data_IF_285884103551
#
_entry.id   IF_285884103551
#
_cell.length_a   1.000
_cell.length_b   1.000
_cell.length_c   1.000
_cell.angle_alpha   90.00
_cell.angle_beta   90.00
_cell.angle_gamma   90.00
#
_symmetry.space_group_name_H-M   'P 1'
#
loop_
_entity.id
_entity.type
_entity.pdbx_description
1 polymer ?
#
# COMPACT_ATOMS: atom_id res chain seq x y z
N UNK A 1 -13.42 -28.76 -35.86
CA UNK A 1 -13.90 -27.43 -34.31
C UNK A 1 -12.92 -28.00 -33.60
N UNK A 2 -12.27 -27.46 -32.97
CA UNK A 2 -10.86 -27.99 -31.64
C UNK A 2 -11.95 -28.43 -30.34
N UNK A 3 -11.24 -29.62 -29.61
CA UNK A 3 -11.96 -30.42 -28.73
C UNK A 3 -11.71 -29.01 -27.61
N UNK A 4 -10.68 -28.22 -27.43
CA UNK A 4 -10.95 -27.18 -26.67
C UNK A 4 -12.29 -25.85 -26.77
N UNK A 5 -12.56 -26.15 -28.35
CA UNK A 5 -13.92 -24.91 -28.49
C UNK A 5 -14.89 -26.00 -28.28
N UNK A 6 -15.11 -26.96 -28.12
CA UNK A 6 -16.24 -27.49 -27.84
C UNK A 6 -16.19 -27.45 -25.95
N UNK A 7 -15.85 -27.63 -25.65
CA UNK A 7 -15.43 -27.62 -24.07
C UNK A 7 -15.35 -25.82 -23.37
N UNK A 8 -14.63 -25.20 -23.94
CA UNK A 8 -15.10 -23.82 -23.63
C UNK A 8 -16.62 -23.54 -23.78
N UNK A 9 -17.46 -24.01 -25.04
CA UNK A 9 -18.73 -23.42 -25.36
C UNK A 9 -19.21 -24.11 -24.29
N UNK A 10 -19.44 -25.47 -23.73
CA UNK A 10 -19.80 -26.16 -23.03
C UNK A 10 -20.11 -25.19 -21.69
N UNK A 11 -18.97 -25.14 -20.82
CA UNK A 11 -18.66 -24.54 -19.85
C UNK A 11 -19.19 -23.10 -19.76
N UNK A 12 -18.70 -21.67 -20.64
CA UNK A 12 -18.68 -20.88 -20.66
C UNK A 12 -19.68 -20.18 -21.86
N UNK A 13 -20.23 -20.93 -22.57
CA UNK A 13 -21.20 -20.55 -23.18
C UNK A 13 -20.83 -19.30 -24.39
N UNK A 14 -21.91 -19.39 -25.25
CA UNK A 14 -21.00 -18.00 -26.50
C UNK A 14 -20.24 -17.10 -26.06
N UNK A 15 -21.14 -16.36 -25.14
CA UNK A 15 -20.25 -15.13 -24.73
C UNK A 15 -18.95 -15.60 -24.20
N UNK A 16 -18.82 -16.41 -23.17
CA UNK A 16 -17.41 -17.33 -23.00
C UNK A 16 -16.23 -17.20 -24.01
N UNK A 17 -16.69 -17.93 -24.86
CA UNK A 17 -16.17 -18.13 -26.38
C UNK A 17 -15.50 -16.98 -27.07
N UNK A 18 -16.37 -15.95 -27.12
CA UNK A 18 -15.99 -15.20 -27.32
C UNK A 18 -15.04 -14.20 -26.92
N UNK A 19 -15.10 -14.36 -25.44
CA UNK A 19 -14.40 -13.61 -24.65
C UNK A 19 -12.97 -14.23 -24.64
N UNK A 20 -12.73 -15.63 -24.85
CA UNK A 20 -11.90 -16.34 -24.81
C UNK A 20 -10.96 -16.18 -26.72
N UNK A 21 -11.69 -15.82 -27.37
CA UNK A 21 -11.23 -16.01 -28.86
C UNK A 21 -10.63 -14.22 -29.20
N UNK A 22 -11.16 -13.46 -27.91
CA UNK A 22 -10.89 -11.87 -27.95
C UNK A 22 -9.33 -12.08 -26.96
N UNK A 23 -9.09 -12.82 -26.09
CA UNK A 23 -8.33 -13.03 -25.03
C UNK A 23 -7.10 -12.84 -26.31
N UNK A 24 -7.17 -14.55 -26.41
CA UNK A 24 -6.28 -15.37 -27.70
C UNK A 24 -5.79 -14.20 -28.73
N UNK A 25 -6.31 -13.76 -29.35
CA UNK A 25 -6.38 -12.42 -30.36
C UNK A 25 -5.51 -11.36 -29.63
N UNK A 26 -5.74 -11.41 -28.58
CA UNK A 26 -4.75 -10.08 -27.78
C UNK A 26 -3.61 -10.45 -26.73
N UNK A 27 -3.57 -11.71 -26.65
CA UNK A 27 -2.35 -12.83 -25.86
C UNK A 27 -1.38 -11.58 -25.59
N UNK A 28 -0.39 -10.89 -26.51
CA UNK A 28 0.79 -10.48 -26.21
C UNK A 28 0.58 -9.10 -25.50
N UNK A 29 -0.68 -8.16 -26.33
CA UNK A 29 -0.94 -7.39 -25.18
C UNK A 29 -1.56 -7.65 -23.84
N UNK A 30 -2.14 -8.65 -22.92
CA UNK A 30 -2.53 -9.27 -21.68
C UNK A 30 -1.06 -9.54 -21.33
N UNK A 31 -0.38 -9.93 -21.60
CA UNK A 31 1.21 -10.44 -21.09
C UNK A 31 1.70 -8.88 -20.97
N UNK A 32 1.72 -8.27 -21.62
CA UNK A 32 2.30 -6.68 -21.43
C UNK A 32 1.57 -6.26 -20.52
N UNK A 33 0.39 -6.08 -19.81
CA UNK A 33 -0.17 -5.37 -19.12
C UNK A 33 0.04 -5.71 -17.87
N UNK A 34 0.23 -7.47 -17.82
CA UNK A 34 0.34 -8.31 -16.43
C UNK A 34 1.74 -8.08 -16.42
N UNK A 35 2.66 -7.96 -17.09
CA UNK A 35 4.13 -7.49 -16.84
C UNK A 35 4.60 -6.11 -15.74
N UNK A 36 3.32 -5.32 -16.93
CA UNK A 36 3.57 -3.64 -15.93
C UNK A 36 2.82 -3.45 -14.91
N UNK A 37 1.80 -4.39 -14.66
CA UNK A 37 1.58 -4.31 -13.46
C UNK A 37 1.70 -5.25 -12.61
N UNK A 38 2.52 -6.10 -12.85
CA UNK A 38 3.37 -7.28 -11.91
C UNK A 38 4.13 -6.21 -11.28
N UNK A 39 5.05 -5.39 -12.07
CA UNK A 39 6.18 -4.14 -11.24
C UNK A 39 5.47 -3.75 -10.94
N UNK A 40 4.37 -2.80 -10.68
CA UNK A 40 3.81 -1.78 -9.57
C UNK A 40 3.06 -2.89 -8.61
N UNK A 41 3.07 -4.00 -8.55
CA UNK A 41 3.30 -5.08 -7.30
C UNK A 41 3.93 -5.33 -6.45
N UNK A 42 5.35 -5.45 -7.27
CA UNK A 42 6.48 -5.62 -6.47
C UNK A 42 6.91 -4.54 -6.20
N UNK A 43 6.67 -3.47 -6.77
CA UNK A 43 7.29 -1.67 -6.47
C UNK A 43 6.81 -1.57 -5.02
N UNK A 44 4.90 -1.57 -4.81
CA UNK A 44 4.77 -1.53 -3.70
C UNK A 44 5.21 -2.41 -2.90
N UNK A 45 5.11 -3.90 -2.71
CA UNK A 45 5.45 -4.44 -1.99
C UNK A 45 6.87 -4.07 -1.11
N UNK A 46 7.85 -3.65 -1.96
CA UNK A 46 8.91 -3.21 -1.49
C UNK A 46 8.82 -2.07 -0.48
N UNK A 47 8.44 -1.35 -1.23
CA UNK A 47 7.75 0.47 -0.57
C UNK A 47 7.42 -0.06 1.00
N UNK A 48 6.28 -1.14 0.93
CA UNK A 48 5.75 -1.55 2.31
C UNK A 48 6.70 -2.97 3.41
N UNK A 49 7.38 -3.08 2.71
CA UNK A 49 8.00 -4.50 3.61
C UNK A 49 9.45 -3.42 4.15
N UNK A 50 10.17 -2.45 3.18
CA UNK A 50 11.36 -1.96 3.47
C UNK A 50 11.54 -0.62 3.71
N UNK A 51 10.62 0.23 2.99
CA UNK A 51 10.97 1.58 3.05
C UNK A 51 9.96 2.08 3.80
N UNK A 52 8.75 2.58 3.97
CA UNK A 52 7.92 2.93 4.90
C UNK A 52 8.38 2.58 6.07
N UNK A 53 8.12 1.58 6.52
CA UNK A 53 8.51 0.81 8.06
C UNK A 53 9.36 1.93 8.65
N UNK A 54 10.64 1.67 7.98
CA UNK A 54 11.91 2.79 8.44
C UNK A 54 12.04 3.96 8.42
N UNK A 55 11.33 4.47 7.36
CA UNK A 55 10.86 5.92 7.28
C UNK A 55 10.08 6.73 8.43
N UNK A 56 9.12 6.11 8.53
CA UNK A 56 8.28 6.01 9.98
C UNK A 56 8.33 5.85 11.02
N UNK A 57 9.35 5.04 11.06
CA UNK A 57 10.09 4.96 12.43
C UNK A 57 10.80 5.96 12.96
N UNK A 58 11.48 6.68 11.49
CA UNK A 58 12.57 7.44 11.58
C UNK A 58 12.14 9.08 11.80
N UNK A 59 10.78 8.93 11.22
CA UNK A 59 9.95 10.40 11.17
C UNK A 59 9.46 10.59 12.41
N UNK A 60 8.50 9.54 13.45
CA UNK A 60 8.16 9.70 14.54
C UNK A 60 9.26 9.64 15.41
N UNK A 61 10.73 8.84 15.67
CA UNK A 61 11.42 9.41 16.52
C UNK A 61 12.07 10.77 16.93
N UNK A 62 12.47 11.04 15.27
CA UNK A 62 13.06 12.38 15.00
C UNK A 62 11.74 13.51 15.81
N UNK A 63 10.54 13.30 15.45
CA UNK A 63 9.41 14.18 16.13
C UNK A 63 9.09 14.49 17.26
N UNK A 64 9.36 13.23 17.52
CA UNK A 64 9.09 13.00 19.64
C UNK A 64 10.29 13.91 20.05
N UNK A 65 11.30 13.76 20.05
CA UNK A 65 12.54 14.66 20.28
C UNK A 65 12.57 15.95 19.77
N UNK A 66 12.38 15.96 18.84
CA UNK A 66 11.88 17.54 18.70
C UNK A 66 10.72 18.30 19.36
N UNK A 67 9.91 17.67 19.42
CA UNK A 67 8.52 18.25 20.45
C UNK A 67 9.10 18.34 21.79
N UNK A 68 9.21 17.00 22.42
CA UNK A 68 10.04 16.78 23.72
C UNK A 68 11.38 18.20 24.26
N UNK A 69 11.91 18.32 23.34
CA UNK A 69 13.16 19.74 23.50
C UNK A 69 12.45 20.66 23.22
N UNK A 70 11.35 21.36 23.14
CA UNK A 70 10.60 22.19 22.48
C UNK A 70 9.47 22.28 23.88
N UNK A 71 8.87 21.58 24.34
CA UNK A 71 7.78 21.26 24.94
C UNK A 71 8.19 20.48 26.11
N UNK A 72 8.78 20.71 27.22
CA UNK A 72 8.97 19.58 28.69
C UNK A 72 7.23 18.84 28.83
N UNK A 73 6.51 19.54 29.00
CA UNK A 73 5.98 19.50 29.91
C UNK A 73 4.49 18.93 29.19
N UNK A 74 4.55 18.17 28.03
CA UNK A 74 3.52 18.01 26.93
C UNK A 74 2.99 16.52 27.47
N UNK A 75 1.70 15.95 27.47
CA UNK A 75 0.98 14.82 27.65
C UNK A 75 1.42 13.93 26.73
N UNK A 76 1.78 12.79 27.08
CA UNK A 76 2.43 11.76 26.39
C UNK A 76 1.27 11.36 25.52
N UNK A 77 -0.08 11.82 25.59
CA UNK A 77 -1.22 11.36 25.04
C UNK A 77 -1.54 12.45 23.91
N UNK A 78 -1.26 13.67 24.30
CA UNK A 78 -1.16 14.86 23.16
C UNK A 78 -0.16 14.43 22.43
N UNK A 79 1.26 14.25 23.01
CA UNK A 79 2.00 13.87 21.60
C UNK A 79 1.81 12.68 20.68
N UNK A 80 1.17 12.37 21.22
CA UNK A 80 1.11 10.57 20.10
C UNK A 80 0.37 10.98 18.91
N UNK A 81 -0.67 11.68 19.53
CA UNK A 81 -1.93 12.84 18.44
C UNK A 81 -1.76 13.22 17.58
N UNK A 82 -0.65 14.34 17.62
CA UNK A 82 -0.01 15.35 17.30
C UNK A 82 1.32 14.74 16.47
N UNK A 83 1.94 13.80 16.49
CA UNK A 83 3.15 12.88 15.65
C UNK A 83 2.39 11.92 14.57
N UNK A 84 1.36 11.51 14.77
CA UNK A 84 0.25 10.73 14.36
C UNK A 84 -0.37 11.38 13.06
N UNK A 85 -0.90 12.86 13.37
CA UNK A 85 -1.14 13.58 12.50
C UNK A 85 -0.30 14.21 11.50
N UNK A 86 0.68 14.60 12.16
CA UNK A 86 1.51 14.75 11.06
C UNK A 86 2.23 13.71 10.29
N UNK A 87 2.50 12.44 10.68
CA UNK A 87 3.20 12.10 10.07
C UNK A 87 2.09 10.98 8.52
N UNK A 88 0.75 11.42 8.85
CA UNK A 88 0.02 10.85 7.94
C UNK A 88 0.35 12.31 7.02
N UNK A 89 0.09 13.48 7.43
CA UNK A 89 0.32 14.31 6.44
C UNK A 89 1.57 14.58 5.64
N UNK A 90 2.84 14.11 6.00
CA UNK A 90 3.74 13.53 5.69
C UNK A 90 3.92 12.07 4.47
N UNK A 91 3.01 11.36 4.89
CA UNK A 91 2.39 10.24 4.12
C UNK A 91 1.73 10.60 2.75
N UNK A 92 0.54 11.73 2.97
CA UNK A 92 0.13 12.13 1.79
C UNK A 92 0.51 13.11 0.77
N UNK A 93 2.30 14.07 1.61
CA UNK A 93 2.27 14.15 0.44
C UNK A 93 3.49 13.41 -0.21
N UNK A 94 3.80 12.62 0.31
CA UNK A 94 4.70 11.55 -1.01
C UNK A 94 3.56 11.15 -2.50
N UNK A 95 5.46 10.98 -3.03
CA UNK A 95 4.83 11.23 -4.64
C UNK A 95 4.10 9.91 -4.91
N UNK A 96 3.68 9.91 -5.76
CA UNK A 96 2.39 8.56 -5.93
C UNK A 96 3.37 7.11 -6.00
N UNK A 97 4.44 7.26 -6.63
CA UNK A 97 5.23 6.10 -6.63
C UNK A 97 5.73 5.09 -5.26
N UNK A 98 5.08 6.47 -4.41
CA UNK A 98 4.79 5.60 -3.21
C UNK A 98 4.11 4.59 -2.47
N UNK A 99 3.80 4.23 -3.31
CA UNK A 99 2.00 3.42 -3.63
C UNK A 99 2.46 1.92 -2.58
N UNK A 100 1.79 1.37 -2.18
CA UNK A 100 1.53 0.28 -1.35
C UNK A 100 0.22 -0.62 -1.44
N UNK A 101 0.92 -2.02 -1.61
CA UNK A 101 -0.62 -3.09 -1.75
C UNK A 101 -1.60 -3.06 -1.05
N UNK A 102 -2.66 -2.85 -1.22
CA UNK A 102 -4.00 -2.46 -0.55
C UNK A 102 -4.27 -4.05 0.06
N UNK A 103 -5.22 -3.67 1.36
CA UNK A 103 -5.34 -4.84 2.56
C UNK A 103 -6.04 -6.00 1.93
N UNK A 104 -6.46 -6.24 0.88
CA UNK A 104 -7.45 -7.06 0.36
C UNK A 104 -6.78 -8.42 -0.62
N UNK A 105 -6.46 -6.95 -1.58
CA UNK A 105 -6.15 -7.61 -3.14
C UNK A 105 -4.56 -6.87 -3.72
N UNK A 106 -4.64 -7.72 -4.60
CA UNK A 106 -3.16 -7.56 -5.78
C UNK A 106 -3.38 -5.72 -6.14
N UNK A 107 -4.29 -5.00 -5.94
CA UNK A 107 -4.90 -3.41 -5.59
C UNK A 107 -3.59 -2.59 -4.88
N UNK A 108 -2.88 -2.30 -6.05
CA UNK A 108 -2.32 -0.79 -5.25
C UNK A 108 -3.02 0.47 -4.92
N UNK A 109 -2.60 0.84 -4.08
CA UNK A 109 -2.87 1.75 -2.84
C UNK A 109 -1.80 3.21 -3.29
N UNK A 110 -2.21 4.34 -3.74
CA UNK A 110 -1.47 6.28 -3.57
C UNK A 110 -1.30 6.08 -2.06
N UNK A 111 -0.42 6.82 -1.87
CA UNK A 111 -0.07 7.33 -0.48
C UNK A 111 -0.99 8.12 0.08
N UNK A 112 -1.55 8.00 1.02
CA UNK A 112 -2.51 8.19 1.74
C UNK A 112 -2.82 8.19 3.55
N UNK A 113 -2.63 9.11 4.08
CA UNK A 113 -2.23 9.24 5.55
C UNK A 113 -2.88 7.94 6.36
N UNK A 114 -4.77 7.63 6.33
CA UNK A 114 -5.59 6.78 7.03
C UNK A 114 -5.37 5.48 6.47
N UNK A 115 -5.39 5.27 5.26
CA UNK A 115 -4.84 4.01 4.76
C UNK A 115 -3.92 3.32 5.62
N UNK A 116 -2.30 3.99 5.21
CA UNK A 116 -1.55 3.49 5.24
C UNK A 116 -1.00 3.56 6.91
N UNK A 117 -1.48 4.20 7.70
CA UNK A 117 -1.55 4.41 8.69
C UNK A 117 -2.45 2.80 9.68
N UNK A 118 -3.41 2.23 9.28
CA UNK A 118 -4.35 1.37 9.28
C UNK A 118 -3.09 -0.07 8.90
N UNK A 119 -2.79 0.46 7.44
CA UNK A 119 -1.96 -0.56 7.26
C UNK A 119 -0.76 -1.21 7.55
N UNK A 120 -0.11 -0.23 8.30
CA UNK A 120 1.58 -0.10 8.90
C UNK A 120 0.87 -0.22 10.64
N UNK A 121 -0.30 -0.70 11.01
CA UNK A 121 -0.58 0.20 12.71
C UNK A 121 0.31 1.04 13.48
N UNK A 122 0.45 2.06 12.39
CA UNK A 122 0.64 3.21 12.97
C UNK A 122 -0.31 3.77 13.74
N UNK A 123 -0.88 3.92 14.53
CA UNK A 123 -1.65 4.62 16.15
C UNK A 123 -0.80 5.41 17.10
N UNK A 124 -1.69 5.59 18.05
CA UNK A 124 -1.47 6.59 18.87
C UNK A 124 -0.54 5.54 20.21
N UNK A 125 -0.99 4.52 20.12
CA UNK A 125 -0.30 3.46 20.70
C UNK A 125 1.13 3.06 20.35
N UNK A 126 1.22 2.72 19.23
CA UNK A 126 2.51 2.71 18.51
C UNK A 126 3.31 3.73 19.11
N UNK A 127 3.22 5.21 19.14
CA UNK A 127 3.63 6.36 19.40
C UNK A 127 4.31 6.03 20.62
N UNK A 128 2.95 6.03 21.48
CA UNK A 128 3.07 5.74 23.00
C UNK A 128 4.62 4.55 23.47
N UNK A 129 4.35 3.81 22.35
CA UNK A 129 5.58 2.63 23.02
C UNK A 129 6.71 3.12 22.43
N UNK A 130 6.70 3.40 21.13
CA UNK A 130 8.43 4.36 20.80
C UNK A 130 8.98 5.33 21.97
N UNK A 131 8.21 6.50 22.44
CA UNK A 131 8.22 7.19 23.57
C UNK A 131 8.44 6.46 24.55
N UNK A 132 8.34 5.26 24.92
CA UNK A 132 8.76 4.31 26.43
C UNK A 132 9.95 4.22 25.91
N UNK A 133 10.66 4.07 24.45
CA UNK A 133 12.11 3.31 24.45
C UNK A 133 13.05 4.44 24.11
N UNK A 134 12.45 6.08 24.40
CA UNK A 134 13.58 7.13 23.86
C UNK A 134 13.64 7.66 25.38
#
# INVERSE_FOLDING_TARGET
>A
MSFIDGYMRFFLGIPGQMAFEFAKHYEYFIYAFGMVYGLFITVAAYNYRAILPRRSERFIRERIRHIKATQQDINTEELAHRVVGEWKQMIDALPKYMCIMGKRDYWVVWPDGEKYAEKLNVNHLYVKELCSRL
#
